data_IF_447548329135
#
_entry.id   IF_447548329135
#
_cell.length_a   1.000
_cell.length_b   1.000
_cell.length_c   1.000
_cell.angle_alpha   90.00
_cell.angle_beta   90.00
_cell.angle_gamma   90.00
#
_symmetry.space_group_name_H-M   'P 1'
#
loop_
_entity.id
_entity.type
_entity.pdbx_description
1 polymer ?
#
# COMPACT_ATOMS: atom_id res chain seq x y z
N UNK A 1 -8.01 4.49 0.45
CA UNK A 1 -7.52 3.58 1.60
C UNK A 1 -8.34 2.26 0.89
N UNK A 2 -7.58 1.17 0.92
CA UNK A 2 -7.70 0.15 0.48
C UNK A 2 -7.37 -1.03 1.47
N UNK A 3 -8.61 -1.90 2.10
CA UNK A 3 -8.41 -2.83 3.10
C UNK A 3 -8.03 -4.39 2.31
N UNK A 4 -7.20 -5.03 2.09
CA UNK A 4 -6.77 -6.55 2.04
C UNK A 4 -6.50 -7.49 3.03
N UNK A 5 -6.84 -8.66 2.85
CA UNK A 5 -7.21 -10.07 4.03
C UNK A 5 -5.70 -10.70 3.73
N UNK A 6 -5.01 -10.79 2.96
CA UNK A 6 -3.96 -11.31 2.75
C UNK A 6 -2.58 -10.30 2.05
N UNK A 7 -1.64 -10.16 2.20
CA UNK A 7 -0.69 -9.51 2.04
C UNK A 7 0.32 -9.55 0.39
N UNK A 8 -0.63 -10.33 -0.40
CA UNK A 8 -0.39 -10.63 -1.60
C UNK A 8 -1.62 -9.92 -2.36
N UNK A 9 -2.60 -9.98 -1.86
CA UNK A 9 -4.13 -9.05 -2.68
C UNK A 9 -3.08 -7.65 -2.22
N UNK A 10 -2.56 -7.10 -1.32
CA UNK A 10 -2.17 -5.85 -1.09
C UNK A 10 -1.68 -5.42 -2.18
N UNK A 11 -0.27 -6.27 -2.82
CA UNK A 11 0.44 -6.39 -3.94
C UNK A 11 -0.28 -6.26 -5.28
N UNK A 12 -1.29 -6.83 -5.57
CA UNK A 12 -1.78 -7.17 -6.84
C UNK A 12 -2.92 -5.93 -6.67
N UNK A 13 -3.38 -5.54 -6.03
CA UNK A 13 -4.12 -4.49 -6.21
C UNK A 13 -4.02 -3.37 -6.08
N UNK A 14 -2.92 -2.96 -6.03
CA UNK A 14 -1.53 -1.56 -5.93
C UNK A 14 -0.92 -1.57 -6.96
N UNK A 15 -0.52 -3.13 -8.26
CA UNK A 15 -0.41 -3.15 -9.02
C UNK A 15 -1.34 -2.68 -10.22
N UNK A 16 -2.42 -3.46 -10.06
CA UNK A 16 -3.69 -3.57 -10.96
C UNK A 16 -4.05 -2.00 -11.09
N UNK A 17 -3.66 -1.03 -9.36
CA UNK A 17 -4.71 0.22 -9.61
C UNK A 17 -3.46 1.09 -10.55
N UNK A 18 -2.21 0.95 -10.66
CA UNK A 18 -1.22 1.42 -11.36
C UNK A 18 -1.21 1.48 -12.43
N UNK A 19 -1.52 -0.51 -12.98
CA UNK A 19 -1.76 -0.18 -14.45
C UNK A 19 -2.80 0.62 -14.86
N UNK A 20 -4.14 0.78 -13.83
CA UNK A 20 -5.01 1.74 -14.37
C UNK A 20 -4.84 3.23 -14.18
N UNK A 21 -3.76 3.25 -13.99
CA UNK A 21 -3.46 4.90 -14.10
C UNK A 21 -3.72 5.48 -12.51
N UNK A 22 -3.73 4.98 -11.59
CA UNK A 22 -3.93 5.64 -10.39
C UNK A 22 -2.67 5.30 -9.39
N UNK A 23 -2.23 6.38 -8.56
CA UNK A 23 -0.99 6.16 -7.58
C UNK A 23 -1.41 5.82 -6.40
N UNK A 24 -0.58 4.70 -6.33
CA UNK A 24 -1.12 3.71 -5.49
C UNK A 24 0.46 2.96 -4.65
N UNK A 25 0.23 2.89 -3.08
CA UNK A 25 1.58 1.91 -2.48
C UNK A 25 0.96 0.79 -1.52
N UNK A 26 1.50 -0.20 -1.70
CA UNK A 26 1.10 -1.71 -0.77
C UNK A 26 1.79 -1.39 0.70
N UNK A 27 0.74 -1.23 1.55
CA UNK A 27 1.59 -1.78 3.14
C UNK A 27 1.40 -3.29 3.63
N UNK A 28 1.88 -3.65 3.77
CA UNK A 28 1.80 -5.39 4.72
C UNK A 28 3.03 -5.79 5.82
N UNK A 29 2.39 -6.42 6.46
CA UNK A 29 3.21 -7.11 7.69
C UNK A 29 4.41 -7.61 7.09
N UNK A 30 4.64 -7.95 5.86
CA UNK A 30 5.79 -8.24 5.15
C UNK A 30 7.39 -7.95 5.02
N UNK A 31 6.73 -6.03 5.04
CA UNK A 31 7.94 -5.01 4.92
C UNK A 31 8.16 -4.84 6.07
N UNK A 32 9.98 -4.43 6.26
CA UNK A 32 10.39 -4.03 7.33
C UNK A 32 10.09 -3.01 7.14
N UNK A 33 9.99 -2.16 8.88
CA UNK A 33 9.64 -1.39 9.43
C UNK A 33 10.17 0.06 8.35
N UNK A 34 11.60 0.45 8.01
CA UNK A 34 11.49 1.66 6.96
C UNK A 34 10.62 1.36 5.79
N UNK A 35 10.55 0.56 5.42
CA UNK A 35 9.98 0.89 4.18
C UNK A 35 8.00 0.65 4.33
N UNK A 36 7.73 0.33 5.47
CA UNK A 36 6.72 0.68 6.13
C UNK A 36 6.16 1.98 6.38
N UNK A 37 7.26 2.56 6.69
CA UNK A 37 7.27 4.30 7.23
C UNK A 37 7.68 5.00 5.99
N UNK A 38 8.37 4.27 4.68
CA UNK A 38 8.10 5.22 3.79
C UNK A 38 6.84 4.90 2.67
N UNK A 39 6.35 3.77 2.53
CA UNK A 39 4.75 3.70 2.16
C UNK A 39 3.87 4.37 2.69
N UNK A 40 3.84 4.86 4.05
CA UNK A 40 2.70 5.39 4.69
C UNK A 40 3.23 6.74 4.90
N UNK A 41 4.39 7.25 4.27
CA UNK A 41 5.00 8.83 4.20
C UNK A 41 4.33 9.18 2.81
N UNK A 42 4.33 8.19 1.62
CA UNK A 42 4.09 8.30 0.45
C UNK A 42 2.76 8.98 0.57
N UNK A 43 1.83 8.29 1.38
CA UNK A 43 0.49 8.27 1.56
C UNK A 43 0.30 9.08 1.89
N UNK A 44 0.75 10.21 4.04
CA UNK A 44 0.21 10.87 3.99
C UNK A 44 0.72 12.58 3.35
N UNK A 45 1.97 12.43 2.68
CA UNK A 45 2.00 13.32 1.72
C UNK A 45 1.53 13.74 0.17
N UNK A 46 0.19 12.47 0.58
CA UNK A 46 0.08 13.30 -0.80
C UNK A 46 1.14 12.93 -1.96
N UNK A 47 1.91 11.97 -1.81
CA UNK A 47 2.64 11.57 -3.45
C UNK A 47 1.62 10.31 -4.31
N UNK A 48 0.97 9.46 -3.26
CA UNK A 48 -0.10 8.80 -4.02
C UNK A 48 -1.01 8.69 -3.33
N UNK A 49 -2.14 8.48 -4.21
CA UNK A 49 -3.69 8.94 -3.53
C UNK A 49 -3.88 7.56 -2.93
N UNK A 50 -3.57 6.32 -3.36
CA UNK A 50 -4.25 5.13 -2.92
C UNK A 50 -3.06 4.33 -1.71
N UNK A 51 -3.64 4.14 -0.48
CA UNK A 51 -2.69 3.19 -0.04
C UNK A 51 -3.53 1.66 0.25
N UNK A 52 -3.10 0.45 -0.36
CA UNK A 52 -3.33 -0.45 -0.15
C UNK A 52 -3.09 -1.46 1.11
N UNK A 53 -3.86 -1.90 1.91
CA UNK A 53 -3.05 -2.07 3.34
C UNK A 53 -3.55 -3.72 4.13
N UNK A 54 -2.84 -4.53 4.68
CA UNK A 54 -3.79 -5.56 5.62
C UNK A 54 -3.73 -4.94 7.05
N UNK A 55 -4.89 -5.43 7.88
CA UNK A 55 -5.68 -4.96 8.92
C UNK A 55 -4.06 -4.92 9.73
N UNK A 56 -3.24 -5.34 9.68
CA UNK A 56 -2.16 -6.15 11.26
C UNK A 56 -0.61 -4.97 10.28
N UNK A 57 -1.19 -4.11 9.38
CA UNK A 57 -0.39 -2.82 9.00
C UNK A 57 0.25 -1.84 9.15
N UNK A 58 -1.01 -2.00 10.63
CA UNK A 58 -0.30 -0.19 11.22
C UNK A 58 0.43 -0.45 12.67
#
# INVERSE_FOLDING_TARGET
MIFCKRCHETIMVSEFLRESGHSSVALTGRMKQIERKESLNKFITSEVEVLVATDVAS
#
